data_IF_913844928320
#
_entry.id   IF_913844928320
#
_cell.length_a   1.000
_cell.length_b   1.000
_cell.length_c   1.000
_cell.angle_alpha   90.00
_cell.angle_beta   90.00
_cell.angle_gamma   90.00
#
_symmetry.space_group_name_H-M   'P 1'
#
loop_
_entity.id
_entity.type
_entity.pdbx_description
1 polymer ?
#
# COMPACT_ATOMS: atom_id res chain seq x y z
N UNK A 1 76.03 -4.51 -32.39
CA UNK A 1 76.88 -5.62 -31.08
C UNK A 1 75.64 -6.43 -30.62
N UNK A 2 75.56 -7.78 -30.70
CA UNK A 2 75.38 -8.67 -30.60
C UNK A 2 73.38 -8.97 -29.76
N UNK A 3 72.85 -9.62 -30.70
CA UNK A 3 72.00 -10.71 -30.51
C UNK A 3 72.34 -11.53 -30.44
N UNK A 4 72.20 -12.80 -29.60
CA UNK A 4 71.03 -13.45 -30.06
C UNK A 4 70.12 -13.91 -28.65
N UNK A 5 68.38 -14.37 -29.43
CA UNK A 5 67.90 -15.32 -28.68
C UNK A 5 68.29 -16.87 -27.97
N UNK A 6 67.48 -17.39 -27.23
CA UNK A 6 67.48 -18.44 -26.64
C UNK A 6 66.27 -18.74 -26.04
N UNK A 7 65.23 -19.55 -26.39
CA UNK A 7 64.77 -20.95 -26.62
C UNK A 7 63.85 -21.21 -24.91
N UNK A 8 62.55 -21.35 -24.93
CA UNK A 8 62.39 -22.89 -24.72
C UNK A 8 62.70 -23.69 -24.35
N UNK A 9 62.13 -24.11 -23.41
CA UNK A 9 61.65 -25.35 -22.18
C UNK A 9 60.58 -25.38 -21.58
N UNK A 10 59.26 -25.94 -21.75
CA UNK A 10 58.60 -27.48 -21.50
C UNK A 10 58.25 -27.19 -20.17
N UNK A 11 56.74 -27.57 -20.39
CA UNK A 11 55.98 -28.87 -19.55
C UNK A 11 56.03 -28.26 -18.15
N UNK A 12 54.55 -28.05 -17.63
CA UNK A 12 53.83 -28.81 -16.99
C UNK A 12 52.07 -28.81 -17.42
N UNK A 13 52.37 -29.91 -17.68
CA UNK A 13 50.31 -30.32 -17.29
C UNK A 13 49.60 -30.45 -16.59
N UNK A 14 48.41 -29.71 -16.84
CA UNK A 14 47.24 -30.74 -15.64
C UNK A 14 46.29 -29.56 -16.89
N UNK A 15 45.16 -29.99 -17.27
CA UNK A 15 43.44 -30.97 -17.50
C UNK A 15 43.13 -29.64 -17.65
N UNK A 16 42.41 -29.47 -18.67
CA UNK A 16 41.00 -28.74 -18.73
C UNK A 16 40.10 -30.07 -18.56
N UNK A 17 39.29 -29.90 -16.94
CA UNK A 17 38.15 -30.54 -16.09
C UNK A 17 36.91 -29.71 -16.29
N UNK A 18 36.58 -29.37 -17.73
CA UNK A 18 35.03 -28.64 -17.74
C UNK A 18 34.18 -29.83 -17.19
N UNK A 19 33.30 -29.69 -15.99
CA UNK A 19 32.15 -30.56 -15.68
C UNK A 19 32.11 -30.35 -13.77
N UNK A 20 31.54 -29.59 -13.27
CA UNK A 20 30.51 -29.69 -12.19
C UNK A 20 29.36 -29.28 -11.77
N UNK A 21 28.48 -29.33 -12.35
CA UNK A 21 27.15 -29.01 -11.98
C UNK A 21 26.75 -27.89 -11.17
N UNK A 22 25.65 -27.19 -11.79
CA UNK A 22 24.99 -26.57 -11.21
C UNK A 22 23.84 -27.05 -10.81
N UNK A 23 24.17 -27.61 -9.17
CA UNK A 23 22.99 -28.24 -8.32
C UNK A 23 23.61 -28.03 -7.22
N UNK A 24 23.08 -25.90 -6.70
CA UNK A 24 22.27 -26.32 -5.40
C UNK A 24 21.65 -24.71 -5.34
N UNK A 25 20.50 -25.04 -5.72
CA UNK A 25 19.42 -23.54 -6.06
C UNK A 25 18.20 -24.50 -5.72
N UNK A 26 18.13 -25.11 -4.84
CA UNK A 26 16.68 -25.69 -4.65
C UNK A 26 16.61 -26.12 -2.96
N UNK A 27 16.53 -25.04 -1.95
CA UNK A 27 16.48 -24.92 -0.81
C UNK A 27 16.07 -23.72 -0.33
N UNK A 28 15.67 -23.30 -0.89
CA UNK A 28 14.78 -21.60 -0.56
C UNK A 28 13.26 -22.36 -0.54
N UNK A 29 13.29 -23.57 0.11
CA UNK A 29 11.72 -23.55 0.44
C UNK A 29 10.78 -22.55 1.26
N UNK A 30 10.43 -22.48 0.83
CA UNK A 30 8.58 -21.00 1.14
C UNK A 30 8.45 -21.98 3.06
N UNK A 31 9.53 -21.68 3.72
CA UNK A 31 8.50 -21.48 5.48
C UNK A 31 7.63 -20.19 5.28
N UNK A 32 6.69 -20.32 4.70
CA UNK A 32 5.21 -19.60 4.66
C UNK A 32 4.96 -20.18 6.22
N UNK A 33 5.66 -19.98 7.38
CA UNK A 33 4.90 -20.43 8.43
C UNK A 33 3.24 -20.23 8.26
N UNK A 34 2.23 -21.17 8.81
CA UNK A 34 1.03 -21.30 8.42
C UNK A 34 0.27 -20.64 9.17
N UNK A 35 0.30 -19.68 10.21
CA UNK A 35 -0.09 -18.48 10.66
C UNK A 35 -0.22 -16.95 9.61
N UNK A 36 0.50 -17.24 9.32
CA UNK A 36 0.84 -15.86 8.70
C UNK A 36 0.35 -15.84 7.12
N UNK A 37 -0.97 -16.71 7.05
CA UNK A 37 -1.67 -16.61 5.51
C UNK A 37 -2.63 -15.86 6.49
N UNK A 38 -2.79 -14.81 5.46
CA UNK A 38 -4.52 -14.17 5.07
C UNK A 38 -5.23 -14.93 4.94
N UNK A 39 -6.56 -15.57 5.07
CA UNK A 39 -7.42 -16.06 4.74
C UNK A 39 -8.57 -14.91 4.63
N UNK A 40 -8.62 -14.54 3.13
CA UNK A 40 -9.55 -13.33 2.65
C UNK A 40 -10.79 -13.28 3.32
N UNK A 41 -10.96 -14.83 3.21
CA UNK A 41 -12.64 -15.07 3.39
C UNK A 41 -13.23 -14.56 5.02
N UNK A 42 -11.72 -14.54 5.84
CA UNK A 42 -11.50 -13.97 7.38
C UNK A 42 -11.84 -12.34 7.17
N UNK A 43 -10.87 -11.80 6.34
CA UNK A 43 -10.75 -10.52 6.67
C UNK A 43 -11.67 -9.72 7.55
N UNK A 44 -13.23 -10.10 7.54
CA UNK A 44 -14.41 -8.82 8.32
C UNK A 44 -14.24 -9.56 9.83
N UNK A 45 -13.41 -10.49 9.79
CA UNK A 45 -13.09 -11.14 11.26
C UNK A 45 -11.82 -10.10 12.21
N UNK A 46 -11.09 -9.41 11.33
CA UNK A 46 -10.30 -8.60 11.71
C UNK A 46 -11.05 -7.43 12.37
N UNK A 47 -12.03 -6.94 11.94
CA UNK A 47 -12.37 -5.58 12.52
C UNK A 47 -13.49 -5.40 13.51
N UNK A 48 -13.96 -4.64 14.45
CA UNK A 48 -14.43 -4.85 15.41
C UNK A 48 -15.64 -3.63 15.07
N UNK A 49 -16.71 -4.49 15.14
CA UNK A 49 -17.96 -3.47 15.13
C UNK A 49 -18.03 -2.16 15.47
N UNK A 50 -18.63 -0.96 15.37
CA UNK A 50 -18.27 -0.25 15.54
C UNK A 50 -19.00 0.24 16.95
N UNK A 51 -18.94 0.91 18.04
CA UNK A 51 -19.42 0.93 19.91
C UNK A 51 -20.69 1.45 19.31
N UNK A 52 -22.18 0.82 19.86
CA UNK A 52 -23.20 1.12 19.67
C UNK A 52 -23.64 2.36 21.00
N UNK A 53 -22.81 1.51 22.13
CA UNK A 53 -22.93 2.03 23.33
C UNK A 53 -22.71 3.29 23.46
N UNK A 54 -21.22 3.94 22.66
CA UNK A 54 -20.46 5.12 22.50
C UNK A 54 -21.54 5.85 21.47
N UNK A 55 -21.91 5.42 20.26
CA UNK A 55 -22.86 6.36 19.51
C UNK A 55 -24.33 6.62 20.57
N UNK A 56 -25.06 5.95 21.22
CA UNK A 56 -26.12 6.30 22.23
C UNK A 56 -25.67 7.44 22.77
N UNK A 57 -24.53 7.49 23.73
CA UNK A 57 -24.35 7.95 24.73
C UNK A 57 -24.03 9.56 24.25
N UNK A 58 -23.26 9.80 22.96
CA UNK A 58 -23.15 11.06 21.98
C UNK A 58 -24.36 11.15 22.02
N UNK A 59 -25.23 10.72 21.02
CA UNK A 59 -26.73 11.19 20.77
C UNK A 59 -27.23 11.59 22.17
N UNK A 60 -27.46 11.29 23.20
CA UNK A 60 -27.74 11.55 24.53
C UNK A 60 -26.98 12.93 24.74
N UNK A 61 -26.07 13.16 24.57
CA UNK A 61 -25.55 14.35 24.95
C UNK A 61 -25.46 15.85 23.88
N UNK A 62 -26.10 14.98 22.35
CA UNK A 62 -26.24 16.34 21.61
C UNK A 62 -27.45 16.81 21.90
N UNK A 63 -28.51 15.72 22.54
CA UNK A 63 -29.79 16.45 22.62
C UNK A 63 -29.91 17.39 23.88
N UNK A 64 -29.17 17.26 24.55
CA UNK A 64 -28.76 18.27 25.70
C UNK A 64 -28.45 19.41 25.46
N UNK A 65 -27.50 19.18 24.17
CA UNK A 65 -27.34 21.17 23.53
C UNK A 65 -28.31 21.90 23.66
N UNK A 66 -28.29 22.94 23.26
CA UNK A 66 -29.47 24.00 23.37
C UNK A 66 -29.61 24.77 21.62
N UNK A 67 -29.20 23.00 20.90
CA UNK A 67 -29.17 23.83 19.14
C UNK A 67 -30.73 23.57 18.60
N UNK A 68 -30.99 24.68 17.76
CA UNK A 68 -32.34 24.78 17.33
C UNK A 68 -32.97 23.55 16.43
N UNK A 69 -34.02 23.54 16.42
CA UNK A 69 -34.74 21.84 16.10
C UNK A 69 -34.54 21.58 14.67
N UNK A 70 -33.01 21.97 13.79
CA UNK A 70 -33.06 21.63 13.12
C UNK A 70 -31.63 20.62 12.76
N UNK A 71 -31.06 20.38 14.23
CA UNK A 71 -29.73 20.23 14.33
C UNK A 71 -28.11 20.72 14.01
N UNK A 72 -27.39 19.94 14.04
CA UNK A 72 -26.02 19.89 13.11
C UNK A 72 -26.23 19.61 11.66
N UNK A 73 -27.43 18.68 11.42
CA UNK A 73 -27.59 17.43 10.12
C UNK A 73 -26.53 16.74 10.12
N UNK A 74 -25.80 16.59 8.95
CA UNK A 74 -24.69 16.00 8.74
C UNK A 74 -23.59 16.05 9.68
N UNK A 75 -22.77 16.76 10.37
CA UNK A 75 -22.24 16.89 11.10
C UNK A 75 -22.44 16.33 12.93
N UNK A 76 -23.97 15.97 12.60
CA UNK A 76 -24.05 15.30 14.02
C UNK A 76 -24.11 13.98 13.39
N UNK A 77 -24.62 13.79 12.60
CA UNK A 77 -24.42 11.88 11.69
C UNK A 77 -23.03 11.75 12.13
N UNK A 78 -21.83 12.48 11.80
CA UNK A 78 -20.24 12.24 11.57
C UNK A 78 -19.90 12.18 13.39
N UNK A 79 -20.44 12.79 13.50
CA UNK A 79 -19.79 12.99 15.43
C UNK A 79 -20.46 11.70 15.60
N UNK A 80 -21.65 11.13 15.81
CA UNK A 80 -22.09 9.97 16.16
C UNK A 80 -21.33 8.75 15.41
N UNK A 81 -21.01 9.08 13.98
CA UNK A 81 -20.23 7.47 13.73
C UNK A 81 -19.14 7.54 14.19
N UNK A 82 -17.89 8.98 14.24
CA UNK A 82 -16.87 8.92 14.77
C UNK A 82 -17.03 8.21 16.67
N UNK A 83 -17.70 8.86 17.13
CA UNK A 83 -17.66 8.05 18.52
C UNK A 83 -17.99 6.98 18.74
N UNK A 84 -18.74 6.09 17.74
CA UNK A 84 -18.57 4.44 17.43
C UNK A 84 -17.80 4.18 17.07
N UNK A 85 -17.01 4.92 15.98
CA UNK A 85 -15.63 4.15 15.36
C UNK A 85 -14.74 4.27 16.30
N UNK A 86 -14.13 5.43 17.86
CA UNK A 86 -13.38 5.49 18.61
C UNK A 86 -13.89 4.78 19.86
N UNK A 87 -15.19 4.17 19.90
CA UNK A 87 -15.53 3.48 20.98
C UNK A 87 -15.64 4.39 22.33
N UNK A 88 -16.04 5.95 21.83
CA UNK A 88 -15.79 6.94 22.75
C UNK A 88 -16.97 7.71 22.32
N UNK A 89 -17.82 8.84 23.22
CA UNK A 89 -19.09 9.88 23.32
C UNK A 89 -17.81 11.23 23.59
N UNK A 90 -16.79 10.89 23.49
CA UNK A 90 -16.11 12.27 24.22
C UNK A 90 -15.49 12.41 22.56
N UNK A 91 -16.14 14.30 22.53
CA UNK A 91 -15.80 14.44 21.04
C UNK A 91 -14.50 15.41 21.45
N UNK A 92 -13.43 15.07 20.26
CA UNK A 92 -12.04 15.43 20.76
C UNK A 92 -12.24 16.05 18.55
N UNK A 93 -11.26 17.07 18.97
CA UNK A 93 -10.79 17.42 17.39
C UNK A 93 -9.87 16.41 16.89
N UNK A 94 -10.18 16.11 15.34
CA UNK A 94 -9.19 15.69 14.33
C UNK A 94 -8.25 16.38 13.95
N UNK A 95 -6.78 15.92 14.78
CA UNK A 95 -5.45 16.82 14.80
C UNK A 95 -4.65 16.02 13.71
N UNK A 96 -4.64 14.51 13.86
CA UNK A 96 -3.85 13.71 12.62
C UNK A 96 -4.46 13.30 11.95
N UNK A 97 -4.87 13.54 10.71
CA UNK A 97 -5.42 12.90 9.79
C UNK A 97 -4.05 12.56 9.07
N UNK A 98 -4.23 11.04 7.99
CA UNK A 98 -3.08 10.85 7.66
C UNK A 98 -3.41 10.38 6.61
N UNK A 99 -2.98 10.58 5.02
CA UNK A 99 -3.61 10.12 3.81
C UNK A 99 -2.42 9.09 3.44
N UNK A 100 -2.87 7.81 3.16
CA UNK A 100 -1.94 6.67 2.55
C UNK A 100 -3.25 6.64 0.82
N UNK A 101 -1.92 6.75 -0.11
CA UNK A 101 -1.92 6.38 -1.11
C UNK A 101 -0.95 5.02 -1.93
N UNK A 102 -1.76 3.75 -2.36
CA UNK A 102 -1.40 3.25 -2.94
C UNK A 102 -1.18 3.05 -4.58
N UNK A 103 -0.14 3.64 -4.84
CA UNK A 103 0.09 3.62 -6.75
C UNK A 103 0.68 2.27 -7.50
N UNK A 104 0.25 1.77 -8.27
CA UNK A 104 -0.03 0.88 -9.03
C UNK A 104 -0.16 0.94 -10.55
N UNK A 105 0.09 0.34 -11.52
CA UNK A 105 -0.30 0.50 -12.98
C UNK A 105 -0.87 -0.87 -13.38
N UNK A 106 -2.02 -0.40 -14.28
CA UNK A 106 -2.98 -1.50 -14.75
C UNK A 106 -2.83 -1.96 -16.30
N UNK A 107 -3.03 -3.23 -16.57
CA UNK A 107 -2.36 -3.24 -18.37
C UNK A 107 -4.01 -3.24 -19.37
N UNK A 108 -5.11 -3.52 -18.22
CA UNK A 108 -6.61 -2.88 -18.69
C UNK A 108 -5.99 -1.40 -19.93
N UNK A 109 -5.40 -0.22 -18.82
CA UNK A 109 -5.34 0.94 -19.59
C UNK A 109 -4.73 0.81 -21.03
N UNK A 110 -4.03 -0.22 -21.65
CA UNK A 110 -3.91 -0.28 -23.10
C UNK A 110 -4.67 -0.14 -24.37
N UNK A 111 -5.54 -0.74 -23.77
CA UNK A 111 -6.99 -0.43 -24.10
C UNK A 111 -7.50 0.58 -24.58
N UNK A 112 -7.21 1.53 -23.97
CA UNK A 112 -7.51 3.50 -24.15
C UNK A 112 -8.53 3.82 -23.45
N UNK A 113 -9.06 2.54 -22.46
CA UNK A 113 -10.29 3.35 -21.26
C UNK A 113 -10.08 4.29 -20.26
N UNK A 114 -8.75 4.79 -20.08
CA UNK A 114 -8.29 5.85 -19.75
C UNK A 114 -8.32 6.99 -20.18
N UNK A 115 -8.40 8.13 -19.65
CA UNK A 115 -8.33 9.75 -19.75
C UNK A 115 -6.97 9.70 -20.08
N UNK A 116 -5.75 8.68 -20.23
CA UNK A 116 -4.49 9.02 -20.08
C UNK A 116 -4.26 8.12 -21.36
N UNK A 117 -3.70 8.51 -22.47
CA UNK A 117 -3.13 7.45 -23.93
C UNK A 117 -2.45 6.51 -23.23
N UNK A 118 -2.52 5.09 -24.18
CA UNK A 118 -2.14 3.92 -24.19
C UNK A 118 -0.60 4.37 -23.38
N UNK A 119 0.09 4.72 -24.33
CA UNK A 119 2.35 4.88 -24.67
C UNK A 119 2.19 5.60 -23.50
N UNK A 120 1.23 6.51 -22.57
CA UNK A 120 2.29 7.29 -21.60
C UNK A 120 1.74 7.19 -20.06
N UNK A 121 0.51 5.67 -20.38
CA UNK A 121 0.27 5.21 -19.18
C UNK A 121 1.29 5.08 -17.89
N UNK A 122 2.07 3.96 -17.98
CA UNK A 122 3.07 4.00 -17.39
C UNK A 122 3.81 5.41 -16.75
N UNK A 123 4.05 6.32 -17.88
CA UNK A 123 4.81 7.27 -17.50
C UNK A 123 4.70 8.27 -16.52
N UNK A 124 3.14 8.18 -16.74
CA UNK A 124 2.20 9.40 -16.03
C UNK A 124 2.03 9.12 -14.54
N UNK A 125 1.68 7.39 -14.40
CA UNK A 125 1.64 7.13 -13.06
C UNK A 125 3.28 7.58 -12.07
N UNK A 126 4.28 6.89 -12.44
CA UNK A 126 5.68 7.50 -12.40
C UNK A 126 5.88 9.19 -12.14
N UNK A 127 5.71 9.85 -13.01
CA UNK A 127 5.03 10.98 -12.78
C UNK A 127 4.13 12.07 -11.59
N UNK A 128 3.03 10.78 -11.49
CA UNK A 128 2.38 11.31 -9.96
C UNK A 128 2.72 11.20 -8.92
N UNK A 129 3.56 9.88 -9.02
CA UNK A 129 4.08 9.49 -7.30
C UNK A 129 4.89 10.52 -7.28
N UNK A 130 6.21 10.79 -8.47
CA UNK A 130 6.98 11.37 -7.87
C UNK A 130 6.29 13.25 -7.11
N UNK A 131 5.25 13.34 -8.16
CA UNK A 131 4.87 14.98 -7.91
C UNK A 131 4.11 14.83 -6.47
N UNK A 132 3.19 13.62 -6.18
CA UNK A 132 3.13 13.35 -4.30
C UNK A 132 4.18 13.39 -3.38
N UNK A 133 5.37 12.50 -3.82
CA UNK A 133 6.30 12.69 -3.37
C UNK A 133 6.81 14.02 -2.73
N UNK A 134 7.09 15.08 -3.98
CA UNK A 134 7.13 16.44 -4.01
C UNK A 134 6.58 17.14 -2.89
N UNK A 135 5.08 16.29 -2.36
CA UNK A 135 4.44 17.43 -1.81
C UNK A 135 3.03 17.96 -2.86
N UNK A 136 3.57 17.68 -4.53
CA UNK A 136 2.65 18.55 -4.71
C UNK A 136 1.35 18.05 -5.08
N UNK A 137 1.01 18.48 -6.79
CA UNK A 137 -0.86 17.64 -7.44
C UNK A 137 -1.92 18.25 -6.09
N UNK A 138 -3.21 17.73 -6.41
CA UNK A 138 -4.01 17.92 -5.51
C UNK A 138 -4.03 17.49 -4.42
N UNK A 139 -3.38 16.15 -4.06
CA UNK A 139 -3.18 15.80 -2.59
C UNK A 139 -2.46 16.21 -1.94
N UNK A 140 -1.42 16.50 -2.37
CA UNK A 140 -0.24 17.24 -1.48
C UNK A 140 -0.78 18.67 -0.95
N UNK A 141 -1.61 19.48 -1.94
CA UNK A 141 -2.03 20.86 -1.74
C UNK A 141 -3.07 20.90 -0.67
N UNK A 142 -3.94 19.46 -0.75
CA UNK A 142 -5.19 19.62 0.34
C UNK A 142 -4.60 18.62 1.58
N UNK A 143 -3.78 17.98 1.60
CA UNK A 143 -3.37 17.41 2.54
C UNK A 143 -2.29 18.61 3.30
N UNK A 144 -1.28 19.64 3.04
CA UNK A 144 -1.65 20.55 3.68
C UNK A 144 -2.18 21.44 4.09
N UNK A 145 -3.00 22.54 3.16
CA UNK A 145 -4.10 22.90 3.91
C UNK A 145 -4.97 22.21 4.62
N UNK A 146 -5.12 21.13 5.11
CA UNK A 146 -5.55 20.35 6.37
C UNK A 146 -4.54 19.61 7.00
N UNK A 147 -3.74 20.07 7.00
CA UNK A 147 -2.67 19.62 8.31
C UNK A 147 -2.19 17.92 8.67
N UNK A 148 -3.05 17.41 7.43
CA UNK A 148 -2.52 15.77 7.07
C UNK A 148 -1.33 15.70 6.43
N UNK A 149 -0.51 14.56 6.57
CA UNK A 149 0.58 14.10 6.18
C UNK A 149 0.02 12.91 4.67
N UNK A 150 1.05 12.59 4.21
CA UNK A 150 0.85 11.78 3.18
C UNK A 150 1.78 10.91 3.05
N UNK A 151 1.41 9.33 3.22
CA UNK A 151 2.42 8.22 3.03
C UNK A 151 2.01 7.79 1.11
N UNK A 152 2.87 7.65 0.54
CA UNK A 152 2.70 7.12 -0.98
C UNK A 152 3.57 5.65 -0.36
N UNK A 153 2.92 4.58 -1.13
CA UNK A 153 3.08 3.04 -0.95
C UNK A 153 3.18 2.62 -2.75
N UNK A 154 4.39 2.47 -3.02
CA UNK A 154 4.11 1.77 -4.49
C UNK A 154 3.98 0.25 -4.50
N UNK A 155 2.56 -0.13 -4.80
CA UNK A 155 2.42 -1.14 -5.14
C UNK A 155 2.43 -1.73 -6.09
N UNK A 156 2.44 -1.45 -7.18
CA UNK A 156 3.00 -1.91 -8.52
C UNK A 156 3.51 -0.95 -9.57
N UNK A 157 3.94 -0.21 -9.10
CA UNK A 157 4.47 1.64 -10.51
C UNK A 157 5.46 0.97 -11.27
N UNK A 158 5.22 0.95 -12.94
CA UNK A 158 6.29 -0.43 -13.55
C UNK A 158 6.08 -1.63 -13.71
N UNK A 159 4.98 -2.08 -13.09
CA UNK A 159 4.54 -3.22 -12.45
C UNK A 159 3.45 -3.50 -13.11
N UNK A 160 2.73 -3.54 -14.09
CA UNK A 160 1.21 -3.76 -13.96
C UNK A 160 0.43 -4.74 -14.12
N UNK A 161 -0.83 -4.59 -13.51
CA UNK A 161 -1.66 -6.02 -13.12
C UNK A 161 -1.87 -6.45 -14.42
N UNK A 162 -2.12 -7.78 -14.71
CA UNK A 162 -2.89 -8.42 -15.98
C UNK A 162 -4.18 -8.12 -16.03
N UNK A 163 -4.39 -8.15 -17.37
CA UNK A 163 -5.21 -7.38 -17.80
C UNK A 163 -6.52 -8.34 -17.85
N UNK A 164 -7.61 -7.46 -16.99
CA UNK A 164 -9.02 -8.11 -16.74
C UNK A 164 -9.80 -8.32 -17.46
N UNK A 165 -9.87 -7.62 -18.81
CA UNK A 165 -10.68 -8.16 -19.95
C UNK A 165 -10.49 -9.24 -20.41
N UNK A 166 -9.04 -10.52 -19.99
CA UNK A 166 -9.00 -11.42 -20.62
C UNK A 166 -8.74 -12.48 -19.36
N UNK A 167 -8.04 -12.28 -17.88
CA UNK A 167 -7.26 -13.01 -17.26
C UNK A 167 -7.82 -12.22 -15.88
N UNK A 168 -7.14 -12.73 -15.04
CA UNK A 168 -6.94 -12.33 -13.55
C UNK A 168 -5.70 -10.92 -13.32
N UNK A 169 -6.33 -10.06 -12.49
CA UNK A 169 -5.46 -9.18 -12.90
C UNK A 169 -3.99 -9.74 -11.97
N UNK A 170 -4.15 -10.59 -10.37
CA UNK A 170 -3.16 -10.94 -10.03
C UNK A 170 -3.30 -12.70 -9.79
N UNK A 171 -2.70 -12.75 -9.24
CA UNK A 171 -3.14 -14.50 -8.67
C UNK A 171 -3.20 -14.41 -7.02
N UNK A 172 -4.11 -15.11 -6.70
CA UNK A 172 -4.59 -15.13 -5.36
C UNK A 172 -3.37 -14.59 -4.23
N UNK A 173 -2.47 -15.60 -4.39
CA UNK A 173 -1.32 -15.07 -3.37
C UNK A 173 -1.07 -13.66 -3.00
N UNK A 174 -0.67 -13.15 -4.11
CA UNK A 174 -0.19 -11.82 -4.47
C UNK A 174 -1.44 -10.81 -3.79
N UNK A 175 -2.74 -11.05 -3.77
CA UNK A 175 -3.94 -10.31 -3.50
C UNK A 175 -3.80 -10.47 -2.06
N UNK A 176 -3.75 -11.77 -1.74
CA UNK A 176 -3.38 -11.88 0.27
C UNK A 176 -2.26 -11.00 0.65
N UNK A 177 -1.13 -11.17 0.12
CA UNK A 177 -0.13 -9.92 0.11
C UNK A 177 -0.14 -8.60 0.32
N UNK A 178 -0.81 -8.54 -0.82
CA UNK A 178 -1.13 -7.14 -0.81
C UNK A 178 -2.41 -6.47 0.06
N UNK A 179 -3.16 -7.52 0.13
CA UNK A 179 -4.12 -6.96 1.53
C UNK A 179 -3.78 -7.21 3.55
N UNK A 180 -2.60 -8.16 3.11
CA UNK A 180 -1.86 -7.73 4.67
C UNK A 180 -0.92 -6.79 4.51
N UNK A 181 -0.06 -6.42 3.73
CA UNK A 181 0.69 -5.17 3.46
C UNK A 181 -0.39 -3.59 3.84
N UNK A 182 -1.51 -3.84 3.26
CA UNK A 182 -2.28 -2.69 3.69
C UNK A 182 -2.79 -2.82 4.71
N UNK A 183 -3.02 -3.84 5.42
CA UNK A 183 -3.79 -4.04 6.81
C UNK A 183 -2.60 -3.51 7.89
N UNK A 184 -1.45 -4.06 7.61
CA UNK A 184 0.09 -3.93 8.38
C UNK A 184 0.28 -2.22 8.39
N UNK A 185 -0.31 -1.31 7.00
CA UNK A 185 0.26 -0.39 7.15
C UNK A 185 -1.02 1.06 7.67
N UNK A 186 -2.28 0.22 8.12
CA UNK A 186 -3.12 0.92 8.19
C UNK A 186 -2.94 0.99 10.02
N UNK A 187 -2.38 -0.60 10.73
CA UNK A 187 -2.50 -0.27 11.91
C UNK A 187 -0.65 0.40 12.21
N UNK A 188 0.28 0.06 11.58
CA UNK A 188 1.65 1.03 11.65
C UNK A 188 0.93 2.26 11.96
N UNK A 189 -0.10 3.31 11.04
CA UNK A 189 -0.37 4.83 11.18
C UNK A 189 -1.04 4.79 12.26
N UNK A 190 -2.13 4.18 12.72
CA UNK A 190 -2.95 3.88 13.53
C UNK A 190 -2.13 3.59 14.84
N UNK A 191 -1.39 3.13 15.16
CA UNK A 191 -0.41 3.25 16.11
C UNK A 191 0.41 4.46 16.51
N UNK A 192 0.94 4.81 15.41
CA UNK A 192 1.46 6.23 15.14
C UNK A 192 0.60 7.39 15.80
N UNK A 193 -0.78 7.03 15.78
CA UNK A 193 -1.61 8.10 16.27
C UNK A 193 -2.57 8.72 15.33
N UNK A 194 -2.44 7.95 14.28
CA UNK A 194 -3.62 8.24 13.10
C UNK A 194 -4.98 8.49 13.89
N UNK A 195 -5.40 10.08 13.78
CA UNK A 195 -6.92 10.25 14.50
C UNK A 195 -7.73 9.71 12.95
N UNK A 196 -7.95 9.73 11.90
CA UNK A 196 -8.33 9.17 10.90
C UNK A 196 -7.48 9.04 9.41
N UNK A 197 -7.92 8.14 8.93
CA UNK A 197 -7.12 7.60 7.86
C UNK A 197 -7.96 7.75 6.58
N UNK A 198 -7.18 8.19 5.56
CA UNK A 198 -7.51 8.54 4.44
C UNK A 198 -7.10 7.59 2.75
#
# INVERSE_FOLDING_TARGET
MDAPENSSDLETSADLETSADLENSADLENNTDPETSLDLDKLADLAERPDEAARDALRTRLAELAIPAAGLGRLEELAVWLAGARGSAEVRPIERARVVVFAGDHDVAELGVSATAPQDALAVTAARVRQIEDGGGATGVLARLHGATVRLVDVSVGRPSGRIDREDAAPRAQIEEAVRAGVAIADAEADSGADVLI
#
